data_IF_830477691410
#
_entry.id   IF_830477691410
#
_cell.length_a   1.000
_cell.length_b   1.000
_cell.length_c   1.000
_cell.angle_alpha   90.00
_cell.angle_beta   90.00
_cell.angle_gamma   90.00
#
_symmetry.space_group_name_H-M   'P 1'
#
loop_
_entity.id
_entity.type
_entity.pdbx_description
1 polymer ?
#
# COMPACT_ATOMS: atom_id res chain seq x y z
N UNK A 1 18.91 3.81 15.75
CA UNK A 1 17.34 3.11 15.21
C UNK A 1 17.59 2.59 13.77
N UNK A 2 18.67 2.96 12.95
CA UNK A 2 18.76 1.96 11.78
C UNK A 2 20.01 1.68 11.78
N UNK A 3 21.04 1.57 12.78
CA UNK A 3 22.44 1.34 12.47
C UNK A 3 22.61 -0.26 11.73
N UNK A 4 21.44 -0.99 12.04
CA UNK A 4 22.00 -2.66 11.32
C UNK A 4 21.87 -2.92 9.89
N UNK A 5 21.18 -2.27 9.62
CA UNK A 5 20.56 -2.65 8.01
C UNK A 5 22.31 -2.82 7.31
N UNK A 6 22.22 -3.43 6.63
CA UNK A 6 23.10 -2.92 5.03
C UNK A 6 23.36 -1.64 4.80
N UNK A 7 24.81 -1.84 4.67
CA UNK A 7 25.23 -0.35 4.80
C UNK A 7 24.47 0.43 3.40
N UNK A 8 24.50 0.16 2.16
CA UNK A 8 23.63 0.40 1.00
C UNK A 8 22.26 0.66 1.34
N UNK A 9 21.43 -0.23 1.62
CA UNK A 9 19.89 -0.58 2.12
C UNK A 9 19.54 0.94 3.32
N UNK A 10 20.77 1.39 4.18
CA UNK A 10 20.38 2.30 4.88
C UNK A 10 20.89 3.47 4.34
N UNK A 11 21.57 3.83 3.41
CA UNK A 11 22.22 4.70 2.60
C UNK A 11 20.83 5.65 1.88
N UNK A 12 19.92 4.62 1.23
CA UNK A 12 19.31 4.82 0.13
C UNK A 12 17.41 5.32 1.07
N UNK A 13 17.48 4.76 2.81
CA UNK A 13 16.82 5.19 3.47
C UNK A 13 17.20 6.75 4.38
N UNK A 14 18.09 6.57 4.92
CA UNK A 14 18.71 8.23 4.94
C UNK A 14 18.74 9.21 3.88
N UNK A 15 19.15 8.67 2.69
CA UNK A 15 18.50 10.06 1.66
C UNK A 15 16.59 10.01 0.97
N UNK A 16 16.49 8.75 1.67
CA UNK A 16 14.51 8.91 1.65
C UNK A 16 14.22 9.70 2.55
N UNK A 17 14.75 9.99 3.79
CA UNK A 17 14.66 10.09 4.90
C UNK A 17 14.52 11.99 4.95
N UNK A 18 16.09 12.10 4.33
CA UNK A 18 16.32 13.69 4.05
C UNK A 18 15.76 14.14 3.06
N UNK A 19 15.06 13.10 1.87
CA UNK A 19 13.86 13.78 0.76
C UNK A 19 13.15 14.55 1.09
N UNK A 20 12.41 13.41 2.93
CA UNK A 20 11.04 13.87 2.71
C UNK A 20 11.27 15.49 3.89
N UNK A 21 12.14 15.19 4.66
CA UNK A 21 12.68 16.26 5.82
C UNK A 21 13.06 17.61 4.96
N UNK A 22 13.79 17.71 3.71
CA UNK A 22 14.13 18.80 3.08
C UNK A 22 12.65 19.35 2.64
N UNK A 23 12.17 18.35 2.02
CA UNK A 23 11.01 18.96 1.54
C UNK A 23 9.64 19.49 2.08
N UNK A 24 9.65 19.42 3.64
CA UNK A 24 8.54 19.52 4.21
C UNK A 24 9.06 21.00 4.54
N UNK A 25 10.27 21.47 4.45
CA UNK A 25 11.00 22.72 4.50
C UNK A 25 10.65 23.70 3.40
N UNK A 26 11.34 23.00 1.99
CA UNK A 26 11.80 24.21 1.53
C UNK A 26 10.96 23.76 0.00
N UNK A 27 11.00 22.89 -0.17
CA UNK A 27 9.85 22.42 -1.76
C UNK A 27 8.96 21.21 -1.38
N UNK A 28 7.87 21.24 -2.17
CA UNK A 28 7.18 20.45 -1.58
C UNK A 28 6.51 20.07 -3.55
N UNK A 29 7.35 18.93 -4.07
CA UNK A 29 7.37 18.91 -5.35
C UNK A 29 6.67 17.54 -5.51
N UNK A 30 5.78 16.99 -6.54
CA UNK A 30 5.68 16.10 -6.82
C UNK A 30 6.33 15.25 -7.23
N UNK A 31 7.76 15.88 -8.38
CA UNK A 31 8.99 15.02 -9.01
C UNK A 31 9.85 14.73 -7.23
N UNK A 32 9.46 15.35 -6.05
CA UNK A 32 10.30 14.38 -4.50
C UNK A 32 10.01 13.17 -4.33
N UNK A 33 8.53 13.08 -4.10
CA UNK A 33 8.03 12.04 -3.67
C UNK A 33 7.93 11.28 -4.80
N UNK A 34 8.06 11.21 -6.10
CA UNK A 34 8.50 10.29 -7.29
C UNK A 34 9.76 9.62 -7.05
N UNK A 35 10.82 10.68 -6.40
CA UNK A 35 12.43 10.14 -6.62
C UNK A 35 12.58 9.41 -4.91
N UNK A 36 11.46 9.50 -4.00
CA UNK A 36 11.67 8.89 -2.49
C UNK A 36 11.26 7.66 -2.85
N UNK A 37 9.81 7.38 -3.57
CA UNK A 37 9.29 6.10 -3.74
C UNK A 37 10.35 5.31 -4.69
N UNK A 38 11.24 5.65 -5.64
CA UNK A 38 12.12 5.42 -6.22
C UNK A 38 13.21 4.68 -5.36
N UNK A 39 13.88 5.87 -4.68
CA UNK A 39 14.55 5.04 -3.20
C UNK A 39 14.20 3.97 -2.25
N UNK A 40 12.69 3.90 -1.89
CA UNK A 40 12.42 3.49 -1.41
C UNK A 40 12.03 2.00 -2.02
N UNK A 41 12.19 1.75 -3.25
CA UNK A 41 11.73 0.14 -4.14
C UNK A 41 13.41 0.06 -4.08
N UNK A 42 14.38 0.76 -4.01
CA UNK A 42 16.06 0.67 -4.19
C UNK A 42 16.24 -0.13 -2.78
N UNK A 43 15.78 0.50 -1.80
CA UNK A 43 15.95 -0.12 -0.53
C UNK A 43 15.12 -1.28 -0.25
N UNK A 44 14.52 -1.88 -0.72
CA UNK A 44 13.33 -3.40 -1.03
C UNK A 44 14.21 -3.74 -1.56
N UNK A 45 14.77 -3.40 -2.97
CA UNK A 45 15.19 -4.83 -3.93
C UNK A 45 16.81 -5.49 -2.91
N UNK A 46 17.57 -4.22 -2.71
CA UNK A 46 18.96 -4.60 -1.88
C UNK A 46 18.26 -5.10 -0.44
N UNK A 47 17.31 -5.15 0.36
CA UNK A 47 16.86 -5.78 1.65
C UNK A 47 16.38 -7.25 1.13
N UNK A 48 16.20 -7.34 0.08
CA UNK A 48 15.02 -8.79 -0.67
C UNK A 48 16.51 -9.64 -1.09
N UNK A 49 17.78 -9.01 -1.71
CA UNK A 49 18.70 -9.54 -2.02
C UNK A 49 19.36 -10.59 -0.89
N UNK A 50 19.75 -9.27 0.45
CA UNK A 50 19.96 -9.64 1.61
C UNK A 50 19.62 -10.88 2.08
N UNK A 51 18.38 -10.73 2.11
CA UNK A 51 17.34 -12.19 2.40
C UNK A 51 17.71 -13.41 1.19
N UNK A 52 18.16 -13.28 0.50
CA UNK A 52 18.31 -14.56 0.03
C UNK A 52 19.60 -14.69 -0.17
N UNK A 53 20.48 -13.60 -0.12
CA UNK A 53 21.86 -14.11 0.06
C UNK A 53 22.10 -15.18 1.54
N UNK A 54 21.56 -15.32 2.30
CA UNK A 54 21.55 -15.28 3.77
C UNK A 54 20.67 -17.20 3.47
N UNK A 55 19.83 -16.60 2.55
CA UNK A 55 19.20 -17.99 2.43
C UNK A 55 19.73 -18.83 1.38
N UNK A 56 20.76 -18.74 0.56
CA UNK A 56 21.86 -19.51 0.08
C UNK A 56 22.65 -19.91 0.41
N UNK A 57 23.56 -19.09 1.32
CA UNK A 57 24.50 -20.01 2.90
C UNK A 57 23.84 -20.58 3.37
N UNK A 58 22.89 -20.77 3.77
CA UNK A 58 21.47 -21.66 3.98
C UNK A 58 21.15 -22.93 3.94
N UNK A 59 22.13 -22.83 2.61
CA UNK A 59 21.62 -24.11 1.19
C UNK A 59 20.19 -24.21 1.33
N UNK A 60 19.40 -23.33 1.10
CA UNK A 60 17.64 -23.16 1.16
C UNK A 60 17.74 -22.68 -0.52
N UNK A 61 18.59 -22.39 -1.17
CA UNK A 61 18.26 -22.34 -2.93
C UNK A 61 19.80 -22.31 -3.19
N UNK A 62 19.82 -22.65 -4.44
CA UNK A 62 21.19 -23.01 -5.39
C UNK A 62 21.23 -21.58 -6.30
N UNK A 63 20.99 -20.84 -6.29
CA UNK A 63 20.96 -19.54 -6.92
C UNK A 63 19.92 -18.57 -6.98
N UNK A 64 20.60 -17.26 -6.94
CA UNK A 64 19.67 -16.45 -6.95
C UNK A 64 19.17 -15.67 -8.07
N UNK A 65 17.97 -15.19 -8.47
CA UNK A 65 17.31 -15.32 -9.73
C UNK A 65 17.69 -13.49 -10.23
N UNK A 66 17.83 -13.33 -11.25
CA UNK A 66 17.99 -11.98 -11.81
C UNK A 66 16.49 -11.08 -11.60
N UNK A 67 15.43 -11.63 -11.96
CA UNK A 67 14.31 -11.40 -11.60
C UNK A 67 14.08 -10.60 -10.33
N UNK A 68 13.27 -9.52 -10.56
CA UNK A 68 12.78 -8.90 -9.11
C UNK A 68 11.71 -9.40 -8.70
N UNK A 69 10.75 -9.76 -9.66
CA UNK A 69 9.85 -10.44 -9.36
C UNK A 69 9.79 -12.11 -8.91
N UNK A 70 10.52 -12.56 -9.15
CA UNK A 70 10.86 -14.11 -8.62
C UNK A 70 11.72 -13.88 -7.38
N UNK A 71 12.85 -12.91 -7.10
CA UNK A 71 13.44 -12.82 -6.04
C UNK A 71 11.95 -12.44 -4.69
N UNK A 72 11.07 -11.71 -4.48
CA UNK A 72 10.02 -11.67 -4.23
C UNK A 72 9.07 -12.33 -3.54
N UNK A 73 8.96 -13.69 -4.95
CA UNK A 73 7.99 -14.76 -4.84
C UNK A 73 8.82 -15.82 -3.94
N UNK A 74 10.06 -15.76 -3.98
CA UNK A 74 11.18 -16.51 -3.29
C UNK A 74 10.87 -16.22 -1.66
N UNK A 75 11.16 -14.69 -1.64
CA UNK A 75 10.83 -14.18 0.07
C UNK A 75 9.92 -14.25 0.29
N UNK A 76 8.80 -14.52 -0.12
CA UNK A 76 7.10 -14.66 0.37
C UNK A 76 7.08 -16.31 0.85
N UNK A 77 7.70 -17.44 0.05
CA UNK A 77 8.09 -18.83 0.13
C UNK A 77 8.84 -19.37 1.83
N UNK A 78 9.76 -18.64 1.89
CA UNK A 78 10.50 -18.25 3.10
C UNK A 78 10.19 -17.94 3.96
N UNK A 79 9.35 -16.83 3.80
CA UNK A 79 9.06 -15.74 5.52
C UNK A 79 7.58 -15.50 4.89
N UNK A 80 6.80 -16.40 5.13
CA UNK A 80 5.40 -15.90 4.60
C UNK A 80 4.60 -15.00 5.47
N UNK A 81 5.11 -14.47 6.85
CA UNK A 81 5.06 -13.39 7.58
C UNK A 81 5.31 -11.88 7.06
N UNK A 82 6.59 -12.21 5.65
CA UNK A 82 6.53 -10.82 5.14
C UNK A 82 5.68 -10.41 3.82
N UNK A 83 5.20 -11.37 3.34
CA UNK A 83 4.04 -11.09 2.47
C UNK A 83 3.01 -9.99 2.51
N UNK A 84 2.79 -9.07 3.85
CA UNK A 84 1.99 -8.04 3.45
C UNK A 84 3.35 -7.01 2.79
N UNK A 85 4.58 -6.84 3.09
CA UNK A 85 5.36 -6.23 2.49
C UNK A 85 5.92 -5.89 1.74
N UNK A 86 5.89 -7.34 0.70
CA UNK A 86 5.98 -7.97 -0.26
C UNK A 86 4.96 -7.32 -1.37
N UNK A 87 3.80 -7.75 -1.18
CA UNK A 87 2.39 -6.73 -1.14
C UNK A 87 2.87 -5.21 -1.25
N UNK A 88 2.88 -5.01 -0.52
CA UNK A 88 3.15 -3.54 -0.79
C UNK A 88 4.22 -3.08 -1.38
N UNK A 89 5.53 -3.58 -1.38
CA UNK A 89 6.17 -3.42 -2.97
C UNK A 89 6.19 -3.40 -4.18
N UNK A 90 5.27 -5.04 -4.07
CA UNK A 90 4.17 -4.46 -5.16
C UNK A 90 3.77 -3.46 -6.17
N UNK A 91 2.90 -2.89 -4.94
CA UNK A 91 1.93 -1.67 -4.83
C UNK A 91 2.99 -0.44 -5.17
N UNK A 92 4.01 -0.53 -4.51
CA UNK A 92 5.00 0.93 -4.96
C UNK A 92 5.39 1.06 -6.03
N UNK A 93 5.89 -0.37 -7.02
CA UNK A 93 6.04 -0.72 -8.55
C UNK A 93 5.11 -0.23 -9.22
N UNK A 94 4.11 -0.82 -9.00
CA UNK A 94 2.60 0.01 -9.54
C UNK A 94 2.63 1.47 -9.97
N UNK A 95 2.97 2.08 -8.89
CA UNK A 95 2.91 3.21 -8.25
C UNK A 95 3.65 4.05 -9.08
N UNK A 96 5.38 3.74 -9.13
CA UNK A 96 6.21 4.49 -10.00
C UNK A 96 5.66 4.83 -11.46
N UNK A 97 5.40 3.51 -12.16
CA UNK A 97 5.14 3.25 -13.01
C UNK A 97 3.93 4.01 -13.66
N UNK A 98 2.50 4.39 -12.96
CA UNK A 98 2.09 4.60 -13.80
C UNK A 98 1.57 6.01 -13.79
N UNK A 99 0.89 6.47 -14.89
CA UNK A 99 1.11 8.09 -15.19
C UNK A 99 0.36 8.76 -13.93
N UNK A 100 0.98 9.75 -13.98
CA UNK A 100 0.62 10.35 -12.47
C UNK A 100 -0.15 12.20 -13.15
N UNK A 101 -0.91 12.69 -12.16
CA UNK A 101 -0.97 14.23 -12.46
C UNK A 101 -0.61 14.87 -11.36
N UNK A 102 -0.13 15.72 -11.20
CA UNK A 102 0.70 17.28 -10.33
C UNK A 102 -0.74 17.90 -9.58
N UNK A 103 -0.41 17.54 -8.47
CA UNK A 103 -1.38 18.06 -7.79
C UNK A 103 -0.79 19.25 -6.52
N UNK A 104 -1.27 20.79 -6.20
CA UNK A 104 -1.10 21.50 -5.50
C UNK A 104 0.58 21.64 -5.11
N UNK A 105 1.79 21.41 -6.01
CA UNK A 105 2.84 21.68 -5.79
C UNK A 105 3.09 23.00 -4.98
N UNK A 106 4.32 22.87 -4.70
CA UNK A 106 4.84 24.84 -3.21
C UNK A 106 3.12 24.79 -2.63
N UNK A 107 2.51 23.94 -2.29
CA UNK A 107 1.62 24.10 -0.91
C UNK A 107 1.66 22.88 -0.39
N UNK A 108 1.21 22.98 0.88
CA UNK A 108 1.22 21.87 2.05
C UNK A 108 0.72 20.73 1.34
N UNK A 109 -0.70 20.50 1.03
CA UNK A 109 -1.33 19.48 0.25
C UNK A 109 -0.78 19.00 -0.90
N UNK A 110 0.51 19.19 -1.54
CA UNK A 110 1.25 18.67 -2.65
C UNK A 110 1.05 16.71 -2.48
N UNK A 111 0.07 16.50 -3.82
CA UNK A 111 0.06 15.16 -3.88
C UNK A 111 0.02 14.82 -5.27
N UNK A 112 0.82 13.25 -5.51
CA UNK A 112 1.08 12.48 -6.66
C UNK A 112 -0.30 11.86 -6.59
N UNK A 113 -1.15 12.37 -8.25
CA UNK A 113 -2.08 11.26 -8.26
C UNK A 113 -1.91 10.27 -9.03
N UNK A 114 -1.63 9.16 -9.01
CA UNK A 114 -0.97 8.14 -9.87
C UNK A 114 -2.56 7.48 -10.27
N UNK A 115 -2.70 7.10 -11.43
CA UNK A 115 -3.66 6.43 -11.93
C UNK A 115 -3.42 5.13 -12.66
N UNK A 116 -3.84 4.02 -11.56
CA UNK A 116 -3.75 2.74 -11.61
C UNK A 116 -5.22 2.22 -12.29
N UNK A 117 -5.12 2.02 -13.87
CA UNK A 117 -6.56 1.62 -13.97
C UNK A 117 -7.20 2.09 -14.29
N UNK A 118 -8.78 2.10 -13.67
CA UNK A 118 -9.85 2.87 -13.35
C UNK A 118 -9.65 3.95 -11.87
N UNK A 119 -8.76 3.50 -11.12
CA UNK A 119 -8.64 3.96 -9.94
C UNK A 119 -7.84 5.54 -9.60
N UNK A 120 -8.16 6.21 -9.00
CA UNK A 120 -6.74 7.11 -8.43
C UNK A 120 -6.45 6.88 -7.07
N UNK A 121 -4.83 7.12 -7.18
CA UNK A 121 -4.08 6.67 -5.74
C UNK A 121 -3.71 8.19 -5.68
N UNK A 122 -4.03 8.58 -4.58
CA UNK A 122 -3.45 9.89 -4.05
C UNK A 122 -2.10 9.81 -3.13
N UNK A 123 -1.11 10.16 -3.59
CA UNK A 123 -0.17 10.38 -2.49
C UNK A 123 0.89 11.66 -1.90
N UNK A 124 0.32 11.86 -0.44
CA UNK A 124 0.62 12.85 0.01
C UNK A 124 2.11 12.92 0.52
N UNK A 125 2.51 14.16 1.29
CA UNK A 125 3.99 13.36 1.90
C UNK A 125 3.54 12.97 3.38
N UNK A 126 2.42 12.72 3.82
CA UNK A 126 1.92 12.20 4.65
C UNK A 126 2.14 10.48 4.90
N UNK A 127 1.29 10.18 3.63
CA UNK A 127 1.41 8.57 3.04
C UNK A 127 2.48 8.45 2.07
N UNK A 128 3.72 9.69 2.19
CA UNK A 128 5.09 9.28 1.98
C UNK A 128 5.68 8.77 2.92
N UNK A 129 5.37 9.38 3.93
CA UNK A 129 6.24 9.11 5.29
C UNK A 129 5.84 7.38 6.07
N UNK A 130 4.04 7.39 5.63
CA UNK A 130 3.98 5.94 6.00
C UNK A 130 4.66 5.14 5.69
N UNK A 131 4.85 5.03 3.91
CA UNK A 131 5.66 4.36 2.97
C UNK A 131 7.06 3.97 3.45
N UNK A 132 7.77 5.11 3.57
CA UNK A 132 9.05 5.64 4.45
C UNK A 132 9.27 4.04 5.90
N UNK A 133 8.35 4.50 6.80
CA UNK A 133 7.98 3.81 7.49
C UNK A 133 7.75 2.17 7.94
N UNK A 134 7.39 1.93 6.53
CA UNK A 134 7.08 0.72 6.05
C UNK A 134 7.89 0.17 5.55
N UNK A 135 9.19 1.08 4.77
CA UNK A 135 9.78 0.15 3.90
C UNK A 135 11.31 -0.12 5.34
N UNK A 136 11.08 0.57 6.26
CA UNK A 136 12.39 0.42 7.42
C UNK A 136 11.45 -0.67 8.08
N UNK A 137 10.52 -1.00 8.73
CA UNK A 137 10.37 -2.19 9.36
C UNK A 137 10.62 -3.63 8.51
N UNK A 138 10.34 -3.27 7.20
CA UNK A 138 10.72 -4.51 6.17
C UNK A 138 12.20 -4.43 6.20
N UNK A 139 13.06 -3.73 5.98
CA UNK A 139 14.44 -3.82 5.84
C UNK A 139 14.80 -4.54 7.39
N UNK A 140 14.64 -4.31 8.45
CA UNK A 140 14.80 -4.32 9.78
C UNK A 140 14.27 -5.66 10.46
N UNK A 141 13.08 -6.31 9.55
CA UNK A 141 13.08 -7.81 9.67
C UNK A 141 13.51 -8.80 9.26
N UNK A 142 14.06 -8.06 7.62
CA UNK A 142 15.64 -8.94 6.81
C UNK A 142 16.37 -9.27 7.92
N UNK A 143 16.94 -8.16 8.19
CA UNK A 143 18.21 -7.99 8.81
C UNK A 143 18.23 -8.59 10.16
N UNK A 144 17.22 -9.06 11.00
CA UNK A 144 17.37 -9.61 12.41
C UNK A 144 16.95 -10.94 11.75
N UNK A 145 16.77 -11.23 10.99
CA UNK A 145 16.49 -12.89 10.19
C UNK A 145 18.01 -13.32 10.18
N UNK A 146 18.04 -12.59 9.45
CA UNK A 146 19.84 -12.68 9.10
C UNK A 146 20.88 -12.67 9.99
N UNK A 147 21.15 -12.13 11.09
CA UNK A 147 21.72 -12.22 12.20
C UNK A 147 21.61 -12.97 13.42
N UNK A 148 19.85 -13.64 13.47
CA UNK A 148 19.74 -15.15 14.03
C UNK A 148 19.21 -14.68 15.61
N UNK A 149 19.18 -12.82 15.80
CA UNK A 149 18.49 -12.24 17.10
C UNK A 149 16.96 -12.66 17.36
N UNK A 150 16.58 -13.03 18.36
CA UNK A 150 14.81 -12.77 18.59
C UNK A 150 14.84 -11.44 18.16
N UNK A 151 13.60 -11.66 17.14
CA UNK A 151 13.20 -10.60 16.50
C UNK A 151 12.06 -9.61 17.68
N UNK A 152 12.21 -8.46 18.13
CA UNK A 152 11.34 -7.52 18.86
C UNK A 152 10.73 -6.62 18.30
N UNK A 153 9.64 -6.73 17.71
CA UNK A 153 8.68 -5.46 17.39
C UNK A 153 8.41 -4.52 18.30
N UNK A 154 9.52 -3.69 18.45
CA UNK A 154 9.64 -2.35 18.98
C UNK A 154 8.89 -1.59 18.11
N UNK A 155 7.68 -1.76 18.06
CA UNK A 155 6.19 -0.75 17.73
C UNK A 155 4.91 -1.36 17.52
N UNK A 156 4.10 -1.52 17.92
CA UNK A 156 2.84 -2.18 17.87
C UNK A 156 2.24 -0.75 16.71
N UNK A 157 2.73 -1.08 15.19
CA UNK A 157 2.35 -0.36 14.21
C UNK A 157 0.91 -0.44 13.79
N UNK A 158 -0.40 -0.50 13.77
CA UNK A 158 -1.50 -1.04 13.79
C UNK A 158 -1.74 0.00 12.03
N UNK A 159 -1.10 -0.84 11.33
CA UNK A 159 -1.32 -0.27 9.81
C UNK A 159 -2.97 -0.61 9.42
N UNK A 160 -4.11 -0.05 9.93
CA UNK A 160 -5.05 0.14 9.67
C UNK A 160 -4.96 0.69 8.35
N UNK A 161 -5.13 0.34 6.95
CA UNK A 161 -5.44 1.05 5.44
C UNK A 161 -6.44 1.68 6.06
N UNK A 162 -7.06 2.60 5.68
CA UNK A 162 -7.98 3.47 5.64
C UNK A 162 -8.53 3.28 4.41
N UNK A 163 -9.23 2.01 4.25
CA UNK A 163 -10.25 1.20 2.67
C UNK A 163 -11.08 2.82 3.35
N UNK A 164 -11.28 3.30 2.86
CA UNK A 164 -12.99 4.49 2.82
C UNK A 164 -13.86 3.19 2.60
N UNK A 165 -14.56 3.26 3.50
CA UNK A 165 -15.97 2.63 3.84
C UNK A 165 -16.67 3.13 2.20
N UNK A 166 -17.25 2.11 1.43
CA UNK A 166 -18.46 2.78 0.56
C UNK A 166 -19.04 3.58 1.25
N UNK A 167 -19.66 4.95 0.83
CA UNK A 167 -20.29 5.99 1.85
C UNK A 167 -21.53 5.26 1.79
N UNK A 168 -21.65 5.03 3.34
CA UNK A 168 -23.85 4.67 3.59
C UNK A 168 -24.18 5.64 2.77
N UNK A 169 -25.13 5.56 2.49
CA UNK A 169 -26.32 6.70 1.67
C UNK A 169 -26.62 7.44 2.86
N UNK A 170 -26.18 8.62 2.95
CA UNK A 170 -27.06 9.27 4.08
C UNK A 170 -28.53 9.16 3.22
N UNK A 171 -29.27 8.54 4.12
CA UNK A 171 -30.61 8.43 4.02
C UNK A 171 -31.13 9.55 4.68
N UNK A 172 -31.42 10.45 3.05
CA UNK A 172 -32.27 12.11 3.68
C UNK A 172 -33.10 11.74 5.01
N UNK A 173 -33.24 12.14 6.23
CA UNK A 173 -34.32 12.27 6.72
C UNK A 173 -35.45 13.01 6.48
N UNK A 174 -36.39 12.84 5.98
CA UNK A 174 -37.53 13.35 4.90
C UNK A 174 -38.14 14.20 5.92
N UNK A 175 -38.69 15.14 6.05
CA UNK A 175 -38.85 16.20 7.05
C UNK A 175 -39.89 15.81 8.19
N UNK A 176 -40.29 15.58 9.19
CA UNK A 176 -41.22 15.54 10.20
C UNK A 176 -42.87 16.36 9.87
N UNK A 177 -43.60 15.81 8.83
CA UNK A 177 -45.03 16.28 8.97
C UNK A 177 -45.55 16.34 9.99
N UNK A 178 -45.49 17.28 11.39
CA UNK A 178 -46.94 17.69 12.12
C UNK A 178 -47.94 18.12 11.82
N UNK A 179 -49.16 17.28 11.71
CA UNK A 179 -50.45 17.50 11.97
C UNK A 179 -51.17 17.97 13.56
N UNK A 180 -51.60 18.89 13.48
CA UNK A 180 -52.03 19.28 15.43
C UNK A 180 -51.31 18.79 16.44
N UNK A 181 -50.12 19.07 16.06
CA UNK A 181 -49.72 18.85 17.69
C UNK A 181 -48.82 17.69 17.75
N UNK A 182 -49.56 16.45 16.72
CA UNK A 182 -49.01 15.29 17.33
C UNK A 182 -48.02 14.94 16.01
N UNK A 183 -47.09 13.92 16.90
CA UNK A 183 -46.33 12.49 15.79
C UNK A 183 -46.92 11.89 15.05
N UNK A 184 -46.90 11.49 13.70
CA UNK A 184 -47.29 10.92 12.96
C UNK A 184 -46.68 9.64 12.48
N UNK A 185 -45.67 8.45 13.24
CA UNK A 185 -45.09 7.76 12.64
C UNK A 185 -45.83 6.55 11.36
N UNK A 186 -45.33 7.29 10.60
CA UNK A 186 -45.52 5.90 9.27
C UNK A 186 -44.69 4.50 9.60
N UNK A 187 -45.29 3.42 9.78
CA UNK A 187 -44.76 1.93 9.51
C UNK A 187 -43.88 2.22 8.76
N UNK A 188 -41.88 1.73 8.25
CA UNK A 188 -41.92 1.35 6.91
C UNK A 188 -41.64 -0.18 7.34
N UNK A 189 -42.15 -0.79 6.45
CA UNK A 189 -42.35 -2.09 6.57
C UNK A 189 -40.64 -2.72 5.46
N UNK A 190 -39.66 -3.13 5.90
CA UNK A 190 -38.66 -3.76 5.23
C UNK A 190 -38.90 -4.77 4.48
N UNK A 191 -39.05 -4.68 2.92
CA UNK A 191 -38.70 -5.59 1.86
C UNK A 191 -37.09 -6.15 1.26
N UNK A 192 -37.22 -7.16 2.33
CA UNK A 192 -35.51 -7.98 1.95
C UNK A 192 -35.89 -8.55 0.40
N UNK A 193 -35.46 -8.09 -0.41
CA UNK A 193 -35.39 -9.38 -1.77
C UNK A 193 -34.00 -10.04 -1.62
N UNK A 194 -34.44 -11.41 -1.30
CA UNK A 194 -32.96 -12.12 -2.07
C UNK A 194 -33.04 -12.29 -3.39
N UNK A 195 -31.63 -11.76 -4.03
CA UNK A 195 -31.70 -12.31 -5.41
C UNK A 195 -30.88 -13.56 -5.38
N UNK A 196 -31.20 -14.42 -5.93
CA UNK A 196 -31.05 -15.66 -6.33
C UNK A 196 -31.09 -15.29 -7.59
N UNK A 197 -29.96 -15.46 -7.89
CA UNK A 197 -29.46 -15.95 -9.49
C UNK A 197 -29.95 -16.94 -10.43
N UNK A 198 -30.93 -17.28 -10.61
CA UNK A 198 -31.85 -17.95 -12.11
C UNK A 198 -31.08 -17.91 -13.13
N UNK A 199 -30.26 -18.30 -13.73
CA UNK A 199 -29.99 -18.71 -15.60
C UNK A 199 -31.04 -18.14 -16.02
N UNK A 200 -31.04 -17.30 -16.84
CA UNK A 200 -32.08 -16.52 -17.44
C UNK A 200 -32.24 -18.08 -19.39
N UNK A 201 -33.12 -18.99 -19.14
CA UNK A 201 -32.97 -19.65 -20.30
C UNK A 201 -33.41 -19.20 -21.71
N UNK A 202 -33.41 -17.96 -21.83
CA UNK A 202 -33.64 -17.25 -22.78
C UNK A 202 -32.75 -16.62 -23.22
N UNK A 203 -31.48 -16.74 -23.09
CA UNK A 203 -30.20 -15.98 -23.53
C UNK A 203 -29.87 -16.66 -24.95
N UNK A 204 -30.07 -15.85 -26.06
CA UNK A 204 -29.85 -16.33 -27.32
C UNK A 204 -28.31 -16.76 -27.83
N UNK A 205 -28.06 -17.90 -27.90
CA UNK A 205 -26.71 -19.10 -28.40
C UNK A 205 -26.43 -17.79 -29.46
N UNK A 206 -25.44 -16.92 -28.80
CA UNK A 206 -24.58 -16.20 -30.26
C UNK A 206 -23.16 -17.02 -30.47
N UNK A 207 -23.28 -17.50 -30.95
CA UNK A 207 -22.42 -18.00 -32.49
C UNK A 207 -21.19 -19.15 -32.01
N UNK A 208 -21.46 -20.40 -32.64
CA UNK A 208 -20.60 -20.84 -32.90
C UNK A 208 -19.30 -20.98 -34.47
N UNK A 209 -18.38 -20.36 -34.87
CA UNK A 209 -17.58 -21.48 -35.40
C UNK A 209 -16.46 -21.22 -34.90
#
# INVERSE_FOLDING_TARGET
MIEELSESALEELKRADHSIYVSLKYTRTVDIIKNTIKRLLSAYDISIIQGLEWAKENKKLPTIPPSSRLRAQLIVKFYPQMKKSIDFYNRLKVIDKADYKKKEEYRKNVALIAKIGSRKVEVSMDILREFFDFTVCFSRGITEITNQKKFTDAKNVKVVLPVKKPKKEVKKKEPEVYKHGKLVKKKTTKKVVKKSYKINPAAPKRYGY
#
